data_IF_048252891178
#
_entry.id   IF_048252891178
#
_cell.length_a   1.000
_cell.length_b   1.000
_cell.length_c   1.000
_cell.angle_alpha   90.00
_cell.angle_beta   90.00
_cell.angle_gamma   90.00
#
_symmetry.space_group_name_H-M   'P 1'
#
loop_
_entity.id
_entity.type
_entity.pdbx_description
1 polymer ?
#
# COMPACT_ATOMS: atom_id res chain seq x y z
N UNK A 1 -2.55 -22.61 7.13
CA UNK A 1 -2.18 -21.41 8.49
C UNK A 1 -3.46 -20.55 8.00
N UNK A 2 -4.33 -20.35 9.20
CA UNK A 2 -5.75 -19.68 9.54
C UNK A 2 -5.07 -18.21 8.43
N UNK A 3 -6.66 -17.48 8.02
CA UNK A 3 -6.56 -16.50 7.33
C UNK A 3 -5.29 -15.08 8.18
N UNK A 4 -6.18 -15.14 9.79
CA UNK A 4 -5.73 -14.91 10.91
C UNK A 4 -4.01 -14.47 11.18
N UNK A 5 -3.57 -15.22 10.85
CA UNK A 5 -1.96 -15.64 10.87
C UNK A 5 -1.30 -15.19 10.14
N UNK A 6 -1.88 -14.96 8.38
CA UNK A 6 -1.36 -14.69 7.12
C UNK A 6 -1.26 -12.64 7.42
N UNK A 7 -2.76 -12.21 7.93
CA UNK A 7 -2.67 -11.04 8.59
C UNK A 7 -1.50 -10.10 9.49
N UNK A 8 -1.08 -11.00 10.12
CA UNK A 8 -0.64 -11.14 11.18
C UNK A 8 0.90 -10.95 11.08
N UNK A 9 1.27 -11.83 10.11
CA UNK A 9 2.53 -11.89 9.26
C UNK A 9 2.75 -10.57 8.70
N UNK A 10 1.63 -10.46 7.22
CA UNK A 10 1.65 -9.43 6.55
C UNK A 10 2.32 -8.01 7.26
N UNK A 11 1.23 -7.81 8.48
CA UNK A 11 1.81 -6.73 9.71
C UNK A 11 2.80 -6.32 9.97
N UNK A 12 3.53 -7.48 10.33
CA UNK A 12 5.07 -7.90 10.61
C UNK A 12 6.13 -7.21 9.65
N UNK A 13 6.25 -7.83 8.78
CA UNK A 13 6.26 -7.33 7.33
C UNK A 13 6.53 -5.83 7.30
N UNK A 14 5.18 -5.57 7.07
CA UNK A 14 4.84 -4.11 7.05
C UNK A 14 5.25 -3.29 8.23
N UNK A 15 5.86 -3.47 9.24
CA UNK A 15 6.65 -2.83 10.20
C UNK A 15 8.06 -3.28 9.89
N UNK A 16 8.55 -4.03 9.53
CA UNK A 16 10.13 -4.11 9.26
C UNK A 16 10.18 -3.04 8.24
N UNK A 17 9.77 -3.52 7.22
CA UNK A 17 9.91 -2.43 6.11
C UNK A 17 9.50 -1.01 6.20
N UNK A 18 8.72 -0.44 7.42
CA UNK A 18 8.65 0.77 7.69
C UNK A 18 9.63 0.94 8.02
N UNK A 19 10.23 0.41 9.57
CA UNK A 19 11.57 0.68 9.88
C UNK A 19 12.65 0.95 9.06
N UNK A 20 13.16 -0.05 8.12
CA UNK A 20 13.73 0.10 7.20
C UNK A 20 14.21 1.76 6.36
N UNK A 21 12.52 1.83 6.07
CA UNK A 21 12.65 2.86 5.21
C UNK A 21 12.58 4.12 6.08
N UNK A 22 12.26 4.33 6.98
CA UNK A 22 12.15 5.39 7.95
C UNK A 22 13.93 5.40 8.34
N UNK A 23 15.04 4.63 8.39
CA UNK A 23 16.26 4.71 8.96
C UNK A 23 17.07 5.37 7.76
N UNK A 24 16.28 4.65 6.57
CA UNK A 24 17.06 5.13 5.14
C UNK A 24 16.33 6.65 4.79
N UNK A 25 15.54 7.16 4.90
CA UNK A 25 14.78 8.45 4.68
C UNK A 25 15.53 9.41 5.91
N UNK A 26 15.50 8.97 7.24
CA UNK A 26 16.31 10.34 7.87
C UNK A 26 17.66 10.07 7.62
N UNK A 27 18.45 8.87 7.25
CA UNK A 27 19.68 8.91 6.44
C UNK A 27 20.12 10.00 4.95
N UNK A 28 19.25 10.05 4.34
CA UNK A 28 19.12 10.95 3.74
C UNK A 28 18.76 12.45 3.58
N UNK A 29 18.47 13.05 5.30
CA UNK A 29 17.78 13.80 5.80
C UNK A 29 16.26 14.37 5.09
N UNK A 30 15.42 13.38 4.55
CA UNK A 30 14.21 13.42 3.96
C UNK A 30 13.11 13.34 4.97
N UNK A 31 12.27 14.10 4.88
CA UNK A 31 10.90 14.35 5.96
C UNK A 31 9.72 13.78 5.32
N UNK A 32 9.34 12.76 4.72
CA UNK A 32 8.28 12.51 3.66
C UNK A 32 6.87 11.74 4.30
N UNK A 33 5.72 12.30 3.94
CA UNK A 33 4.58 11.38 4.16
C UNK A 33 4.80 10.20 3.44
N UNK A 34 4.13 8.93 3.91
CA UNK A 34 4.50 7.85 3.53
C UNK A 34 3.17 6.73 3.77
N UNK A 35 2.77 6.25 2.74
CA UNK A 35 1.77 4.94 3.15
C UNK A 35 2.31 3.31 2.52
N UNK A 36 2.54 2.44 3.46
CA UNK A 36 2.48 0.73 2.98
C UNK A 36 1.49 0.50 3.07
N UNK A 37 0.85 -0.23 1.86
CA UNK A 37 -0.20 -0.71 1.85
C UNK A 37 0.38 -2.27 1.19
N UNK A 38 -0.86 -3.61 1.72
CA UNK A 38 -0.61 -4.85 1.29
C UNK A 38 -1.71 -4.89 1.01
N UNK A 39 -2.36 -5.93 0.16
CA UNK A 39 -3.42 -6.56 -0.07
C UNK A 39 -3.68 -8.01 0.10
N UNK A 40 -4.32 -8.61 1.61
CA UNK A 40 -4.31 -9.88 1.89
C UNK A 40 -5.08 -10.90 0.71
N UNK A 41 -5.21 -12.30 0.81
CA UNK A 41 -5.81 -12.98 -0.19
C UNK A 41 -7.06 -12.59 0.40
N UNK A 42 -7.85 -12.63 1.27
CA UNK A 42 -9.14 -12.39 1.29
C UNK A 42 -9.51 -11.18 0.69
N UNK A 43 -8.46 -10.27 0.35
CA UNK A 43 -8.98 -8.85 -0.05
C UNK A 43 -8.62 -8.17 0.60
N UNK A 44 -8.71 -8.44 2.50
CA UNK A 44 -8.15 -7.39 3.51
C UNK A 44 -7.31 -6.08 3.13
N UNK A 45 -7.04 -5.13 3.04
CA UNK A 45 -6.11 -4.13 3.11
C UNK A 45 -5.24 -4.41 4.68
N UNK A 46 -3.60 -3.92 4.70
CA UNK A 46 -3.44 -3.79 6.10
C UNK A 46 -2.62 -2.59 5.48
N UNK A 47 -2.39 -1.95 5.77
CA UNK A 47 -1.77 -0.21 5.59
C UNK A 47 -1.38 0.14 7.05
N UNK A 48 0.10 0.66 7.11
CA UNK A 48 0.73 1.91 7.63
C UNK A 48 1.46 3.13 6.65
N UNK A 49 1.15 4.44 7.91
CA UNK A 49 1.55 5.29 7.55
C UNK A 49 1.85 6.07 8.55
N UNK A 50 2.67 6.90 8.32
CA UNK A 50 2.87 8.16 9.19
C UNK A 50 2.07 9.63 8.48
N UNK A 51 1.26 9.21 7.97
CA UNK A 51 0.55 10.47 7.62
C UNK A 51 -0.71 10.74 8.28
N UNK A 52 -1.79 11.91 8.35
CA UNK A 52 -2.89 12.11 8.95
C UNK A 52 -3.98 11.76 8.08
N UNK A 53 -5.17 11.39 8.28
CA UNK A 53 -6.38 10.87 7.79
C UNK A 53 -6.95 12.15 6.34
N UNK A 54 -6.17 13.34 6.39
CA UNK A 54 -6.75 14.05 5.46
C UNK A 54 -5.85 13.59 4.18
N UNK A 55 -4.60 13.80 4.76
CA UNK A 55 -3.22 13.61 3.55
C UNK A 55 -3.39 11.36 3.13
N UNK A 56 -4.04 10.97 3.84
CA UNK A 56 -4.86 9.91 3.52
C UNK A 56 -5.63 9.72 2.70
N UNK A 57 -6.70 10.50 2.60
CA UNK A 57 -7.85 10.80 1.76
C UNK A 57 -7.37 11.39 0.62
N UNK A 58 -6.63 12.27 0.43
CA UNK A 58 -6.03 12.77 -1.00
C UNK A 58 -5.24 11.16 -1.55
N UNK A 59 -4.39 10.81 -1.02
CA UNK A 59 -3.87 9.65 -1.28
C UNK A 59 -4.30 8.81 -1.95
N UNK A 60 -6.07 8.33 -1.24
CA UNK A 60 -6.76 7.07 -1.99
C UNK A 60 -7.44 7.72 -2.88
N UNK A 61 -7.75 8.93 -3.24
CA UNK A 61 -8.39 9.93 -4.34
C UNK A 61 -7.43 9.30 -5.86
N UNK A 62 -5.89 10.03 -5.38
CA UNK A 62 -5.01 10.02 -6.39
C UNK A 62 -4.59 8.43 -6.71
N UNK A 63 -4.75 7.73 -5.91
CA UNK A 63 -4.86 6.00 -6.09
C UNK A 63 -6.07 5.28 -7.21
N UNK A 64 -7.18 5.77 -6.80
CA UNK A 64 -8.93 5.38 -7.31
C UNK A 64 -8.39 5.96 -8.90
N UNK A 65 -8.70 7.33 -9.27
CA UNK A 65 -8.01 8.09 -9.99
C UNK A 65 -6.93 7.24 -11.28
N UNK A 66 -5.72 6.48 -10.51
CA UNK A 66 -4.91 6.12 -11.69
C UNK A 66 -5.41 4.52 -11.77
N UNK A 67 -6.07 4.07 -10.96
CA UNK A 67 -6.44 2.61 -11.45
C UNK A 67 -7.55 2.58 -12.32
N UNK A 68 -8.73 3.74 -12.01
CA UNK A 68 -10.03 4.09 -13.28
C UNK A 68 -9.26 4.58 -14.90
N UNK A 69 -8.61 5.08 -14.54
CA UNK A 69 -7.36 5.80 -15.50
C UNK A 69 -6.53 4.15 -16.55
N UNK A 70 -6.25 3.10 -15.78
CA UNK A 70 -5.68 2.18 -16.34
C UNK A 70 -6.65 1.00 -16.61
N UNK A 71 -8.41 1.03 -16.46
CA UNK A 71 -9.43 0.54 -16.52
C UNK A 71 -9.72 1.24 -17.84
N UNK A 72 -9.44 2.32 -18.10
CA UNK A 72 -9.67 2.91 -19.53
C UNK A 72 -8.76 2.24 -20.38
N UNK A 73 -7.53 2.49 -20.28
CA UNK A 73 -6.15 1.98 -21.08
C UNK A 73 -6.62 0.52 -21.71
N UNK A 74 -7.46 -0.66 -20.60
CA UNK A 74 -7.36 -1.82 -21.06
C UNK A 74 -8.03 -2.01 -22.36
N UNK A 75 -7.92 -2.54 -23.98
CA UNK A 75 -9.15 -2.68 -24.47
C UNK A 75 -9.11 -4.07 -24.09
N UNK A 76 -10.48 -4.48 -24.47
CA UNK A 76 -10.81 -5.78 -23.47
C UNK A 76 -10.21 -6.78 -24.32
N UNK A 77 -8.87 -7.19 -24.65
CA UNK A 77 -8.12 -8.35 -24.96
C UNK A 77 -7.19 -8.57 -24.19
N UNK A 78 -7.08 -9.52 -23.35
CA UNK A 78 -6.97 -10.33 -23.26
C UNK A 78 -7.28 -11.59 -22.28
N UNK A 79 -8.75 -12.08 -22.05
CA UNK A 79 -8.53 -13.58 -20.97
C UNK A 79 -7.18 -14.10 -20.96
N UNK A 80 -6.64 -13.91 -19.70
CA UNK A 80 -6.20 -14.80 -19.65
C UNK A 80 -6.09 -16.79 -19.90
N UNK A 81 -5.59 -17.04 -20.48
CA UNK A 81 -5.84 -18.64 -20.67
C UNK A 81 -4.25 -19.21 -19.66
#
# INVERSE_FOLDING_TARGET
MSNSSQISEIQDILTEVDGLLRERLAAAGLNIGRVLLAIAPDGAGVVRSNIGPAELGDMAELLAEIADGAAVQRPDDEALN
#
